data_IF_690687978598
#
_entry.id   IF_690687978598
#
_cell.length_a   1.000
_cell.length_b   1.000
_cell.length_c   1.000
_cell.angle_alpha   90.00
_cell.angle_beta   90.00
_cell.angle_gamma   90.00
#
_symmetry.space_group_name_H-M   'P 1'
#
loop_
_entity.id
_entity.type
_entity.pdbx_description
1 polymer ?
#
# COMPACT_ATOMS: atom_id res chain seq x y z
N UNK A 1 54.29 47.59 7.92
CA UNK A 1 53.40 48.15 8.05
C UNK A 1 51.97 47.04 6.81
N UNK A 2 51.18 46.95 7.75
CA UNK A 2 50.41 45.92 7.04
C UNK A 2 49.14 46.36 7.20
N UNK A 3 48.65 47.08 6.03
CA UNK A 3 46.99 47.17 6.18
C UNK A 3 46.45 46.52 5.96
N UNK A 4 45.38 46.43 7.34
CA UNK A 4 44.45 45.58 7.77
C UNK A 4 43.15 45.95 6.83
N UNK A 5 42.27 45.11 6.02
CA UNK A 5 41.22 45.17 5.10
C UNK A 5 40.31 45.47 5.69
N UNK A 6 39.20 46.45 5.35
CA UNK A 6 38.39 47.17 6.38
C UNK A 6 36.51 46.17 5.75
N UNK A 7 36.38 45.77 6.82
CA UNK A 7 35.43 44.52 7.34
C UNK A 7 33.71 45.33 6.19
N UNK A 8 33.48 44.54 4.90
CA UNK A 8 32.29 44.67 4.36
C UNK A 8 31.18 44.92 5.38
N UNK A 9 30.48 46.04 5.79
CA UNK A 9 29.26 46.42 5.52
C UNK A 9 28.21 45.67 4.92
N UNK A 10 27.65 44.14 4.86
CA UNK A 10 26.56 43.96 4.37
C UNK A 10 25.47 44.81 4.78
N UNK A 11 25.26 46.21 3.54
CA UNK A 11 24.16 46.76 3.64
C UNK A 11 23.08 45.79 3.38
N UNK A 12 21.97 45.12 4.34
CA UNK A 12 20.61 44.85 4.19
C UNK A 12 19.77 45.74 3.57
N UNK A 13 19.77 46.15 2.18
CA UNK A 13 18.58 46.62 2.05
C UNK A 13 17.32 46.01 2.41
N UNK A 14 17.16 46.42 3.11
CA UNK A 14 15.20 46.00 3.96
C UNK A 14 14.42 47.21 2.34
N UNK A 15 14.27 46.53 1.73
CA UNK A 15 13.03 46.36 0.72
C UNK A 15 12.12 46.62 0.96
N UNK A 16 11.38 47.88 1.73
CA UNK A 16 10.04 48.67 2.19
C UNK A 16 9.24 48.13 1.45
N UNK A 17 8.43 47.08 1.10
CA UNK A 17 7.01 46.64 0.11
C UNK A 17 6.11 47.80 0.24
N UNK A 18 5.65 48.01 -0.57
CA UNK A 18 4.85 49.46 -0.75
C UNK A 18 3.38 49.26 -0.72
N UNK A 19 2.98 49.70 -0.04
CA UNK A 19 1.35 49.74 0.27
C UNK A 19 0.50 48.84 -0.78
N UNK A 20 0.74 49.39 -2.11
CA UNK A 20 0.03 48.77 -3.38
C UNK A 20 0.80 47.33 -3.36
N UNK A 21 1.82 46.76 -3.27
CA UNK A 21 2.58 45.46 -3.06
C UNK A 21 1.77 44.49 -2.08
N UNK A 22 1.93 45.39 -0.64
CA UNK A 22 1.37 44.66 0.69
C UNK A 22 -0.31 44.22 -0.20
N UNK A 23 -0.75 45.51 0.14
CA UNK A 23 -2.32 45.07 -0.60
C UNK A 23 -2.40 43.74 -1.67
N UNK A 24 -1.69 43.72 -2.40
CA UNK A 24 -1.45 42.80 -3.83
C UNK A 24 -1.63 41.29 -3.36
N UNK A 25 -0.34 41.11 -2.14
CA UNK A 25 0.15 39.70 -1.38
C UNK A 25 -1.35 39.26 -0.63
N UNK A 26 -1.71 40.44 0.61
CA UNK A 26 -2.96 39.89 0.87
C UNK A 26 -3.54 39.35 -0.10
N UNK A 27 -4.55 40.34 -1.14
CA UNK A 27 -5.58 39.63 -2.18
C UNK A 27 -4.47 37.81 -2.74
N UNK A 28 -4.05 37.93 -2.98
CA UNK A 28 -3.45 36.69 -3.25
C UNK A 28 -3.64 35.72 -2.33
N UNK A 29 -2.79 35.71 -0.86
CA UNK A 29 -2.94 35.19 0.19
C UNK A 29 -4.90 34.61 0.46
N UNK A 30 -5.87 35.62 0.74
CA UNK A 30 -6.81 35.57 0.81
C UNK A 30 -7.81 34.33 -0.43
N UNK A 31 -7.07 35.05 -1.66
CA UNK A 31 -7.30 33.82 -3.02
C UNK A 31 -7.09 32.35 -2.50
N UNK A 32 -5.69 31.86 -1.96
CA UNK A 32 -5.11 31.13 -1.72
C UNK A 32 -6.09 30.29 -0.65
N UNK A 33 -6.29 31.28 0.18
CA UNK A 33 -6.89 30.43 1.78
C UNK A 33 -8.91 30.34 0.75
N UNK A 34 -9.45 30.76 0.19
CA UNK A 34 -10.40 30.28 -0.39
C UNK A 34 -10.61 29.13 -0.62
N UNK A 35 -9.53 29.33 -1.92
CA UNK A 35 -8.81 27.71 -3.34
C UNK A 35 -8.90 26.48 -1.98
N UNK A 36 -8.00 27.17 -0.85
CA UNK A 36 -7.76 25.68 -0.05
C UNK A 36 -8.76 25.29 0.76
N UNK A 37 -9.42 26.37 1.23
CA UNK A 37 -10.94 25.79 2.22
C UNK A 37 -11.84 24.99 1.31
N UNK A 38 -11.89 25.43 -0.15
CA UNK A 38 -12.88 24.83 -0.89
C UNK A 38 -12.08 23.43 -1.05
N UNK A 39 -10.72 22.90 -1.48
CA UNK A 39 -10.50 21.92 -1.25
C UNK A 39 -10.36 21.06 -0.66
N UNK A 40 -9.90 21.95 1.16
CA UNK A 40 -10.08 20.83 2.35
C UNK A 40 -11.59 20.29 2.63
N UNK A 41 -12.73 20.78 1.72
CA UNK A 41 -14.05 20.37 2.25
C UNK A 41 -14.29 19.21 1.34
N UNK A 42 -13.83 19.18 0.19
CA UNK A 42 -13.99 18.22 -1.07
C UNK A 42 -13.18 17.09 -0.59
N UNK A 43 -12.18 17.42 -0.22
CA UNK A 43 -11.43 16.38 0.37
C UNK A 43 -11.82 15.52 1.64
N UNK A 44 -12.59 16.03 2.63
CA UNK A 44 -12.92 15.91 3.81
C UNK A 44 -14.15 14.91 3.56
N UNK A 45 -14.94 15.66 2.55
CA UNK A 45 -16.25 14.75 1.73
C UNK A 45 -15.95 13.08 1.41
N UNK A 46 -15.03 13.16 0.59
CA UNK A 46 -13.98 12.01 -0.07
C UNK A 46 -13.58 11.26 1.08
N UNK A 47 -13.12 11.58 2.05
CA UNK A 47 -12.78 11.18 2.84
C UNK A 47 -13.55 10.09 3.80
N UNK A 48 -14.71 10.96 3.95
CA UNK A 48 -15.12 10.24 4.80
C UNK A 48 -16.16 8.89 4.35
N UNK A 49 -16.37 9.21 2.58
CA UNK A 49 -17.27 8.31 2.08
C UNK A 49 -16.53 7.35 2.05
N UNK A 50 -14.77 7.14 1.56
CA UNK A 50 -14.06 6.24 2.07
C UNK A 50 -14.20 5.38 3.27
N UNK A 51 -13.96 6.24 4.41
CA UNK A 51 -14.22 5.42 5.73
C UNK A 51 -15.43 4.41 6.07
N UNK A 52 -16.56 5.56 5.45
CA UNK A 52 -18.26 4.58 5.13
C UNK A 52 -17.57 3.22 4.68
N UNK A 53 -17.04 3.15 3.06
CA UNK A 53 -16.84 2.00 2.48
C UNK A 53 -16.10 1.28 3.47
N UNK A 54 -14.74 1.49 3.99
CA UNK A 54 -14.01 0.65 5.20
C UNK A 54 -14.56 -0.22 5.61
N UNK A 55 -15.57 0.96 6.81
CA UNK A 55 -16.38 0.65 7.80
C UNK A 55 -17.14 -0.69 7.37
N UNK A 56 -17.65 -0.89 6.44
CA UNK A 56 -18.79 -1.84 5.91
C UNK A 56 -17.86 -2.83 5.47
N UNK A 57 -16.97 -2.82 4.87
CA UNK A 57 -15.51 -4.26 4.79
C UNK A 57 -15.33 -4.75 6.03
N UNK A 58 -15.15 -4.29 6.86
CA UNK A 58 -14.12 -4.43 7.86
C UNK A 58 -14.59 -6.07 8.89
N UNK A 59 -16.59 -5.94 8.92
CA UNK A 59 -17.09 -7.26 9.40
C UNK A 59 -16.91 -7.72 8.84
N UNK A 60 -17.22 -7.99 7.61
CA UNK A 60 -16.92 -9.24 6.46
C UNK A 60 -15.70 -9.77 6.55
N UNK A 61 -14.59 -8.89 6.32
CA UNK A 61 -12.78 -9.25 6.40
C UNK A 61 -13.07 -10.35 7.89
N UNK A 62 -13.66 -9.59 9.19
CA UNK A 62 -13.44 -10.82 10.38
C UNK A 62 -14.26 -11.59 10.73
N UNK A 63 -15.06 -11.52 9.97
CA UNK A 63 -15.86 -13.48 9.52
C UNK A 63 -15.00 -14.08 8.80
N UNK A 64 -14.87 -13.89 8.10
CA UNK A 64 -14.10 -14.76 7.07
C UNK A 64 -12.84 -14.99 7.83
N UNK A 65 -12.02 -13.73 8.67
CA UNK A 65 -10.86 -14.35 9.90
C UNK A 65 -11.34 -15.76 10.82
N UNK A 66 -12.28 -15.59 11.00
CA UNK A 66 -13.15 -16.09 11.85
C UNK A 66 -13.07 -17.48 11.20
N UNK A 67 -13.83 -17.54 10.01
CA UNK A 67 -14.19 -18.84 9.47
C UNK A 67 -12.97 -19.57 9.19
N UNK A 68 -11.43 -18.80 8.40
CA UNK A 68 -10.49 -19.78 8.21
C UNK A 68 -9.47 -19.59 9.63
N UNK A 69 -9.86 -19.30 10.75
CA UNK A 69 -9.93 -19.80 11.98
C UNK A 69 -10.12 -20.82 12.70
N UNK A 70 -11.32 -21.15 12.38
CA UNK A 70 -12.36 -22.57 12.75
C UNK A 70 -11.45 -23.26 11.78
N UNK A 71 -11.64 -23.01 10.90
CA UNK A 71 -11.15 -24.66 9.50
C UNK A 71 -9.77 -24.88 9.86
N UNK A 72 -8.62 -23.71 10.39
CA UNK A 72 -7.47 -24.38 10.47
C UNK A 72 -7.63 -25.02 12.10
N UNK A 73 -8.15 -24.87 12.84
CA UNK A 73 -8.49 -25.46 14.16
C UNK A 73 -9.46 -26.76 14.19
N UNK A 74 -9.62 -27.05 13.30
CA UNK A 74 -10.43 -28.39 12.57
C UNK A 74 -9.21 -29.36 12.51
N UNK A 75 -9.79 -30.64 12.78
CA UNK A 75 -8.56 -31.74 12.45
C UNK A 75 -8.80 -32.38 11.03
N UNK A 76 -8.66 -31.32 10.13
CA UNK A 76 -8.72 -31.96 8.99
C UNK A 76 -7.29 -31.14 8.01
N UNK A 77 -7.31 -32.45 7.29
CA UNK A 77 -5.87 -32.08 5.70
C UNK A 77 -6.55 -31.14 5.04
N UNK A 78 -5.89 -29.64 5.06
CA UNK A 78 -5.96 -28.84 4.19
C UNK A 78 -5.03 -28.59 2.46
N UNK A 79 -5.59 -28.80 1.80
CA UNK A 79 -4.45 -28.14 0.55
C UNK A 79 -5.49 -27.72 -0.40
N UNK A 80 -4.39 -26.58 -1.24
CA UNK A 80 -4.54 -25.42 -1.55
C UNK A 80 -3.35 -24.93 -2.51
N UNK A 81 -3.50 -25.32 -3.83
CA UNK A 81 -2.23 -24.47 -4.52
C UNK A 81 -1.78 -23.24 -3.99
N UNK A 82 -2.42 -22.56 -3.51
CA UNK A 82 -2.33 -21.21 -3.16
C UNK A 82 -1.28 -21.61 -1.41
N UNK A 83 -0.92 -22.47 -1.00
CA UNK A 83 -0.57 -22.59 0.16
C UNK A 83 0.97 -23.61 -0.37
N UNK A 84 0.79 -23.46 -1.94
CA UNK A 84 2.51 -23.99 -2.02
C UNK A 84 3.75 -23.57 -1.74
N UNK A 85 4.72 -23.98 -1.42
CA UNK A 85 6.26 -23.17 -1.09
C UNK A 85 6.61 -23.96 -1.61
N UNK A 86 7.06 -22.98 -2.33
CA UNK A 86 8.57 -23.05 -3.33
C UNK A 86 10.06 -22.74 -3.31
N UNK A 87 10.91 -22.91 -3.58
CA UNK A 87 12.10 -22.24 -3.79
C UNK A 87 12.28 -20.60 -4.15
N UNK A 88 12.21 -19.59 -3.60
CA UNK A 88 11.97 -18.42 -4.01
C UNK A 88 12.82 -17.98 -4.74
N UNK A 89 12.81 -17.84 -6.02
CA UNK A 89 13.59 -17.20 -7.09
C UNK A 89 13.00 -15.89 -7.81
N UNK A 90 12.17 -15.72 -7.53
CA UNK A 90 11.05 -14.81 -7.91
C UNK A 90 10.05 -13.90 -7.50
N UNK A 91 9.95 -13.35 -6.61
CA UNK A 91 9.38 -12.44 -5.48
C UNK A 91 8.00 -11.38 -6.34
N UNK A 92 7.08 -11.54 -6.49
CA UNK A 92 5.96 -10.35 -6.72
C UNK A 92 5.59 -9.50 -5.66
N UNK A 93 5.53 -8.14 -5.61
CA UNK A 93 5.35 -6.99 -4.80
C UNK A 93 4.44 -6.04 -5.41
N UNK A 94 3.05 -6.55 -5.20
CA UNK A 94 2.15 -5.64 -5.32
C UNK A 94 1.97 -4.31 -4.42
N UNK A 95 2.24 -2.93 -4.89
CA UNK A 95 2.29 -1.38 -4.23
C UNK A 95 1.26 -1.00 -4.53
N UNK A 96 0.58 -0.09 -3.06
CA UNK A 96 -0.77 0.53 -3.52
C UNK A 96 0.04 1.91 -3.15
N UNK A 97 -0.37 2.62 -3.71
CA UNK A 97 -0.14 3.88 -3.74
C UNK A 97 -1.32 5.08 -4.33
N UNK A 98 -1.44 6.51 -4.34
CA UNK A 98 -1.92 7.53 -5.22
C UNK A 98 -1.92 7.50 -6.52
N UNK A 99 -3.27 7.99 -6.61
CA UNK A 99 -3.33 8.69 -8.19
C UNK A 99 -3.02 10.22 -8.21
N UNK A 100 -3.47 10.69 -6.95
CA UNK A 100 -3.08 12.51 -7.29
C UNK A 100 -2.30 12.85 -6.43
N UNK A 101 -1.84 14.01 -6.47
CA UNK A 101 -1.03 14.47 -5.24
C UNK A 101 -1.82 15.53 -4.26
N UNK A 102 -0.63 15.77 -3.47
CA UNK A 102 -1.28 17.11 -2.99
C UNK A 102 -1.78 15.86 -0.82
N UNK A 103 -0.76 14.61 -1.62
CA UNK A 103 -0.89 14.15 0.05
C UNK A 103 0.15 14.26 1.11
N UNK A 104 1.20 15.02 0.61
CA UNK A 104 2.25 15.18 2.11
C UNK A 104 3.14 13.85 1.06
N UNK A 105 3.65 13.20 3.02
CA UNK A 105 4.84 12.34 2.61
C UNK A 105 4.33 10.85 2.03
N UNK A 106 2.50 10.37 1.75
CA UNK A 106 2.49 9.71 1.86
C UNK A 106 2.81 8.66 0.73
N UNK A 107 2.87 8.91 -0.62
CA UNK A 107 3.37 8.16 -1.19
C UNK A 107 5.05 8.20 -1.39
N UNK A 108 5.76 8.62 -0.62
CA UNK A 108 7.10 8.72 0.00
C UNK A 108 7.83 7.48 1.10
N UNK A 109 6.59 7.97 1.55
CA UNK A 109 7.02 6.59 2.72
C UNK A 109 6.27 5.14 2.65
N UNK A 110 5.66 5.20 1.18
CA UNK A 110 5.47 4.16 0.08
C UNK A 110 6.29 3.61 -0.05
N UNK A 111 6.75 4.30 -1.07
CA UNK A 111 8.34 3.90 -1.63
C UNK A 111 9.62 3.97 -0.89
N UNK A 112 9.35 4.57 0.17
CA UNK A 112 10.72 3.69 1.05
C UNK A 112 10.51 2.88 1.73
N UNK A 113 9.12 2.51 2.28
CA UNK A 113 8.46 0.88 2.76
C UNK A 113 8.79 -0.41 1.50
N UNK A 114 8.75 0.31 0.38
CA UNK A 114 8.68 -0.67 -0.95
C UNK A 114 10.16 -0.80 -0.80
N UNK A 115 11.65 0.15 -1.23
CA UNK A 115 12.70 -0.11 -0.94
C UNK A 115 13.62 -0.88 0.06
N UNK A 116 13.02 -0.55 1.55
CA UNK A 116 13.02 -1.85 2.49
C UNK A 116 12.89 -2.57 2.51
N UNK A 117 11.61 -3.22 1.91
CA UNK A 117 11.05 -4.58 1.66
C UNK A 117 11.89 -5.64 0.80
N UNK A 118 12.16 -4.57 -0.56
CA UNK A 118 13.14 -5.25 -1.69
C UNK A 118 14.49 -5.80 -1.16
N UNK A 119 14.76 -4.98 -0.35
CA UNK A 119 16.58 -5.25 0.33
C UNK A 119 16.14 -6.43 1.40
N UNK A 120 14.55 -6.35 2.14
CA UNK A 120 14.78 -7.62 2.64
C UNK A 120 15.03 -8.49 2.17
N UNK A 121 13.89 -8.68 1.21
CA UNK A 121 13.98 -10.21 0.41
C UNK A 121 14.80 -10.46 -0.37
N UNK A 122 15.99 -9.73 -0.53
CA UNK A 122 17.10 -9.75 -1.54
C UNK A 122 18.15 -10.24 0.13
N UNK A 123 17.94 -9.73 0.53
CA UNK A 123 18.57 -10.69 2.07
C UNK A 123 18.48 -11.53 2.51
N UNK A 124 17.04 -12.09 2.37
CA UNK A 124 16.58 -13.42 2.91
C UNK A 124 16.98 -14.53 1.73
N UNK A 125 16.84 -14.11 0.58
CA UNK A 125 16.89 -15.04 -0.89
C UNK A 125 17.54 -14.57 -1.89
N UNK A 126 18.62 -14.13 -1.77
CA UNK A 126 19.96 -13.61 -2.72
C UNK A 126 19.79 -12.68 -3.16
N UNK A 127 21.01 -12.10 -3.69
CA UNK A 127 20.61 -10.67 -4.61
C UNK A 127 20.51 -11.20 -5.94
N UNK A 128 20.47 -12.36 -6.39
CA UNK A 128 20.12 -13.24 -7.50
C UNK A 128 18.83 -13.23 -7.67
N UNK A 129 17.86 -12.67 -6.50
CA UNK A 129 16.39 -12.55 -6.66
C UNK A 129 15.55 -11.33 -7.47
N UNK A 130 14.95 -12.28 -8.58
CA UNK A 130 14.08 -11.51 -9.21
C UNK A 130 12.75 -10.30 -8.86
N UNK A 131 12.67 -9.35 -8.47
CA UNK A 131 11.55 -8.54 -8.53
C UNK A 131 10.72 -8.07 -9.07
N UNK A 132 9.47 -8.71 -9.13
CA UNK A 132 8.62 -7.85 -10.27
C UNK A 132 7.22 -7.16 -9.23
N UNK A 133 7.51 -5.71 -9.75
CA UNK A 133 6.29 -4.65 -9.22
C UNK A 133 5.06 -4.35 -10.23
N UNK A 134 4.12 -4.80 -8.68
CA UNK A 134 3.22 -4.18 -9.79
C UNK A 134 2.25 -3.13 -8.93
N UNK A 135 2.76 -1.98 -9.59
CA UNK A 135 2.28 -0.58 -8.94
C UNK A 135 0.56 -0.28 -9.05
N UNK A 136 0.16 0.19 -8.31
CA UNK A 136 -1.47 0.34 -8.27
C UNK A 136 -1.72 1.84 -7.84
N UNK A 137 -1.93 2.92 -8.53
CA UNK A 137 -1.67 4.21 -8.46
C UNK A 137 -1.13 4.73 -9.46
N UNK A 138 -1.48 5.80 -10.29
CA UNK A 138 -0.85 6.59 -11.25
C UNK A 138 0.59 7.50 -10.47
N UNK A 139 0.48 7.85 -9.55
CA UNK A 139 2.29 8.11 -8.24
C UNK A 139 3.03 6.95 -7.71
N UNK A 140 2.36 6.17 -7.93
CA UNK A 140 3.05 4.99 -7.67
C UNK A 140 3.81 4.00 -8.76
N UNK A 141 2.58 4.19 -9.96
CA UNK A 141 3.64 3.73 -11.10
C UNK A 141 4.63 4.49 -11.75
N UNK A 142 4.58 5.75 -11.55
CA UNK A 142 5.87 6.45 -12.37
C UNK A 142 6.92 6.45 -11.09
N UNK A 143 6.70 6.43 -10.35
CA UNK A 143 7.71 5.72 -9.06
C UNK A 143 8.69 4.60 -9.02
N UNK A 144 7.60 3.59 -9.38
CA UNK A 144 7.91 2.41 -9.61
C UNK A 144 8.94 2.12 -10.42
N UNK A 145 8.19 3.03 -12.08
CA UNK A 145 9.26 2.64 -13.21
C UNK A 145 10.60 3.32 -13.19
N UNK A 146 11.08 3.93 -12.07
CA UNK A 146 12.37 4.62 -11.85
C UNK A 146 13.56 3.52 -11.61
N UNK A 147 12.80 2.49 -10.86
CA UNK A 147 13.69 1.48 -9.90
C UNK A 147 13.50 -0.41 -11.32
N UNK A 148 13.13 0.12 -12.40
CA UNK A 148 13.39 -1.08 -13.24
C UNK A 148 14.54 -0.99 -13.87
N UNK A 149 15.31 -2.01 -13.57
CA UNK A 149 16.93 -2.51 -13.88
C UNK A 149 17.22 -3.05 -12.55
N UNK A 150 18.71 -3.54 -12.73
CA UNK A 150 19.13 -4.82 -11.78
C UNK A 150 18.14 -5.84 -11.15
N UNK A 151 17.11 -6.22 -11.53
CA UNK A 151 16.51 -7.64 -11.61
C UNK A 151 15.56 -7.19 -11.46
N UNK A 152 15.42 -5.79 -11.35
CA UNK A 152 13.93 -5.50 -10.70
C UNK A 152 12.75 -5.06 -12.40
N UNK A 153 11.54 -5.85 -12.47
CA UNK A 153 10.80 -5.69 -13.86
C UNK A 153 9.48 -5.00 -12.93
N UNK A 154 8.50 -3.89 -13.71
CA UNK A 154 7.55 -3.18 -13.42
C UNK A 154 6.96 -3.55 -14.03
N UNK A 155 5.56 -4.32 -13.95
CA UNK A 155 4.49 -4.44 -14.54
C UNK A 155 3.52 -4.42 -14.36
N UNK A 156 2.45 -3.06 -15.14
CA UNK A 156 1.02 -2.28 -15.05
C UNK A 156 0.47 -3.70 -15.54
N UNK A 157 -0.88 -4.13 -14.59
CA UNK A 157 -1.63 -4.84 -14.75
C UNK A 157 -2.92 -4.14 -15.11
N UNK A 158 -3.80 -4.47 -16.23
CA UNK A 158 -5.02 -3.66 -16.23
C UNK A 158 -4.62 -2.03 -16.30
N UNK A 159 -6.17 -1.76 -16.04
CA UNK A 159 -6.27 -0.03 -15.63
C UNK A 159 -6.94 0.27 -13.85
N UNK A 160 -5.81 -0.48 -13.29
CA UNK A 160 -6.52 -0.71 -11.68
C UNK A 160 -6.20 0.74 -11.02
N UNK A 161 -6.78 1.61 -10.32
CA UNK A 161 -6.04 2.70 -9.84
C UNK A 161 -6.63 2.46 -8.29
N UNK A 162 -6.10 3.95 -7.97
CA UNK A 162 -6.40 4.02 -6.30
C UNK A 162 -7.88 3.98 -5.76
N UNK A 163 -9.05 4.30 -6.72
CA UNK A 163 -10.14 4.70 -6.65
C UNK A 163 -11.29 3.31 -7.68
N UNK A 164 -10.58 2.56 -8.17
CA UNK A 164 -10.96 0.85 -8.82
C UNK A 164 -12.15 0.89 -7.50
N UNK A 165 -12.83 0.41 -8.59
CA UNK A 165 -14.63 -0.55 -7.74
C UNK A 165 -13.53 -2.00 -7.50
N UNK A 166 -14.80 -2.90 -6.92
CA UNK A 166 -14.41 -4.38 -6.48
C UNK A 166 -13.94 -5.37 -7.68
N UNK A 167 -14.86 -5.07 -8.84
CA UNK A 167 -14.60 -5.67 -10.07
C UNK A 167 -13.24 -5.67 -10.69
N UNK A 168 -12.34 -4.44 -10.62
CA UNK A 168 -11.29 -4.41 -11.30
C UNK A 168 -10.18 -4.53 -10.28
N UNK A 169 -10.38 -4.93 -8.77
CA UNK A 169 -9.87 -5.49 -7.83
C UNK A 169 -9.78 -6.58 -7.87
N UNK A 170 -10.56 -7.49 -8.33
CA UNK A 170 -11.07 -9.13 -8.06
C UNK A 170 -10.37 -9.32 -9.41
N UNK A 171 -10.13 -8.41 -10.63
CA UNK A 171 -9.36 -9.03 -12.07
C UNK A 171 -8.36 -9.40 -11.55
N UNK A 172 -7.33 -8.16 -10.90
CA UNK A 172 -6.13 -7.89 -10.66
C UNK A 172 -5.57 -9.15 -9.51
N UNK A 173 -6.85 -9.08 -8.66
CA UNK A 173 -6.24 -10.62 -7.53
C UNK A 173 -6.22 -11.49 -8.37
N UNK A 174 -6.95 -12.14 -9.12
CA UNK A 174 -6.88 -13.24 -10.15
C UNK A 174 -5.92 -13.26 -10.87
N UNK A 175 -5.19 -12.28 -11.54
CA UNK A 175 -3.94 -11.73 -12.62
C UNK A 175 -3.02 -12.81 -11.68
N UNK A 176 -2.86 -11.95 -10.17
CA UNK A 176 -1.80 -12.38 -9.94
C UNK A 176 -1.85 -13.85 -9.17
N UNK A 177 -2.97 -13.92 -8.43
CA UNK A 177 -2.86 -15.60 -8.00
C UNK A 177 -2.55 -16.18 -9.93
N UNK A 178 -3.19 -16.15 -10.88
CA UNK A 178 -2.82 -17.03 -12.11
C UNK A 178 -1.35 -17.33 -12.00
N UNK A 179 -0.65 -15.75 -12.18
CA UNK A 179 0.86 -15.67 -12.13
C UNK A 179 1.59 -16.46 -11.27
N UNK A 180 0.50 -16.52 -9.98
CA UNK A 180 1.40 -17.65 -8.68
C UNK A 180 0.95 -19.25 -9.48
N UNK A 181 0.09 -19.50 -9.33
CA UNK A 181 0.02 -20.99 -10.23
C UNK A 181 0.69 -21.53 -11.13
N UNK A 182 0.79 -20.21 -12.46
CA UNK A 182 2.00 -20.65 -13.27
C UNK A 182 3.41 -20.44 -12.93
N UNK A 183 3.50 -20.19 -12.01
CA UNK A 183 4.84 -19.97 -11.59
C UNK A 183 5.72 -18.91 -11.67
N UNK A 184 4.98 -17.80 -12.68
CA UNK A 184 5.49 -16.80 -12.82
C UNK A 184 6.58 -15.81 -11.57
N UNK A 185 5.50 -15.82 -10.03
CA UNK A 185 6.03 -15.79 -9.20
C UNK A 185 5.92 -16.51 -7.81
N UNK A 186 7.10 -16.75 -7.28
CA UNK A 186 7.24 -17.93 -6.03
C UNK A 186 6.51 -17.51 -4.86
N UNK A 187 6.67 -15.81 -4.82
CA UNK A 187 5.88 -15.25 -3.48
C UNK A 187 5.48 -14.01 -3.81
N UNK A 188 4.44 -13.76 -3.19
CA UNK A 188 3.62 -12.75 -3.65
C UNK A 188 3.26 -11.64 -1.94
N UNK A 189 4.08 -10.24 -2.52
CA UNK A 189 3.85 -9.20 -1.32
C UNK A 189 2.83 -8.12 -1.67
N UNK A 190 2.60 -7.76 -0.68
CA UNK A 190 1.39 -6.20 -0.64
C UNK A 190 2.36 -5.64 0.36
N UNK A 191 2.23 -3.86 0.03
CA UNK A 191 3.02 -2.66 0.28
C UNK A 191 1.96 -2.09 0.29
N UNK A 192 1.54 -1.31 1.76
CA UNK A 192 0.38 -0.71 1.61
C UNK A 192 0.62 0.69 2.82
N UNK A 193 -0.39 1.41 3.05
CA UNK A 193 -0.58 2.37 3.68
C UNK A 193 -1.98 1.86 4.35
N UNK A 194 -2.17 1.02 5.81
CA UNK A 194 -3.08 1.09 6.47
C UNK A 194 -3.88 2.33 7.04
N UNK A 195 -4.94 2.23 6.85
CA UNK A 195 -5.84 3.52 8.02
C UNK A 195 -6.12 3.26 9.20
N UNK A 196 -5.71 4.05 10.25
CA UNK A 196 -6.00 3.55 11.40
C UNK A 196 -6.91 4.68 11.54
N UNK A 197 -6.95 6.22 11.60
CA UNK A 197 -7.50 7.35 11.72
C UNK A 197 -7.01 8.50 10.70
N UNK A 198 -7.82 9.18 10.84
CA UNK A 198 -7.68 10.62 9.76
C UNK A 198 -6.20 11.30 9.85
N UNK A 199 -5.48 10.77 10.96
CA UNK A 199 -3.95 11.77 11.26
C UNK A 199 -3.32 10.48 11.42
N UNK A 200 -3.59 9.02 12.03
CA UNK A 200 -2.31 8.13 11.59
C UNK A 200 -2.98 6.83 10.35
N UNK A 201 -1.81 6.58 9.77
CA UNK A 201 -1.50 5.72 9.00
C UNK A 201 -0.65 5.05 9.09
N UNK A 202 -0.51 3.56 9.32
CA UNK A 202 0.48 2.95 9.32
C UNK A 202 1.07 1.77 7.57
N UNK A 203 2.10 1.85 7.88
CA UNK A 203 2.82 1.10 6.69
C UNK A 203 2.67 -0.15 6.65
N UNK A 204 1.93 -1.04 6.16
CA UNK A 204 1.82 -2.87 6.15
C UNK A 204 2.84 -3.00 4.71
N UNK A 205 3.28 -3.92 5.28
CA UNK A 205 4.04 -5.46 4.02
C UNK A 205 3.43 -6.36 4.66
N UNK A 206 2.58 -6.93 3.91
CA UNK A 206 2.07 -8.57 3.98
C UNK A 206 1.90 -9.30 2.63
N UNK A 207 2.85 -10.69 3.10
CA UNK A 207 2.79 -11.55 2.43
C UNK A 207 1.58 -11.97 1.84
N UNK A 208 1.19 -11.99 0.61
CA UNK A 208 -0.71 -12.60 0.36
C UNK A 208 -0.60 -14.34 0.15
N UNK A 209 1.03 -14.18 -0.73
CA UNK A 209 1.32 -16.16 -1.74
C UNK A 209 2.52 -15.98 -1.36
N UNK A 210 3.00 -17.45 -1.37
CA UNK A 210 1.73 -18.31 -0.33
C UNK A 210 0.81 -18.09 0.47
N UNK A 211 -0.70 -18.88 0.67
CA UNK A 211 -1.12 -19.02 2.24
C UNK A 211 -0.38 -19.52 3.69
N UNK A 212 0.30 -19.03 4.33
CA UNK A 212 0.74 -19.29 5.11
C UNK A 212 0.06 -19.45 6.65
N UNK A 213 -0.08 -20.47 7.33
CA UNK A 213 -1.46 -20.84 7.91
C UNK A 213 -1.12 -19.95 9.56
N UNK A 214 0.49 -19.25 9.66
CA UNK A 214 0.69 -18.72 10.66
C UNK A 214 -0.10 -16.95 10.23
N UNK A 215 -0.10 -16.39 9.09
CA UNK A 215 -0.54 -15.56 8.82
C UNK A 215 -2.35 -15.37 8.61
N UNK A 216 -3.24 -16.57 9.17
CA UNK A 216 -4.06 -16.51 8.58
C UNK A 216 -4.38 -16.82 10.61
N UNK A 217 -4.05 -17.18 11.58
CA UNK A 217 -4.51 -17.36 12.92
C UNK A 217 -3.72 -15.95 13.64
N UNK A 218 -3.05 -15.61 13.13
CA UNK A 218 -2.22 -14.21 13.96
C UNK A 218 -3.08 -13.04 14.19
N UNK A 219 -4.51 -13.60 13.35
CA UNK A 219 -5.75 -11.76 13.77
C UNK A 219 -6.63 -12.69 14.09
N UNK A 220 -6.46 -14.21 14.61
CA UNK A 220 -7.68 -15.16 15.11
C UNK A 220 -7.63 -14.41 16.60
N UNK A 221 -8.32 -13.66 17.10
CA UNK A 221 -8.95 -13.70 18.59
C UNK A 221 -9.25 -15.44 19.12
N UNK A 222 -8.86 -15.31 20.24
CA UNK A 222 -8.94 -16.99 20.62
C UNK A 222 -10.14 -17.64 20.20
N UNK A 223 -10.10 -18.26 19.02
CA UNK A 223 -11.47 -18.94 18.80
C UNK A 223 -11.80 -20.15 19.64
N UNK A 224 -12.26 -19.91 20.20
CA UNK A 224 -13.24 -21.32 21.19
C UNK A 224 -13.69 -22.12 20.45
N UNK A 225 -12.36 -23.16 20.26
CA UNK A 225 -12.98 -24.66 19.64
C UNK A 225 -14.51 -24.94 19.73
N UNK A 226 -15.22 -24.75 18.81
CA UNK A 226 -16.55 -25.32 18.56
C UNK A 226 -16.71 -26.21 17.84
N UNK A 227 -16.92 -27.23 17.89
CA UNK A 227 -17.01 -28.39 17.01
C UNK A 227 -17.97 -28.15 15.98
N UNK A 228 -17.35 -27.91 14.53
CA UNK A 228 -18.06 -27.33 13.69
C UNK A 228 -18.81 -28.48 12.39
N UNK A 229 -19.74 -28.69 11.82
CA UNK A 229 -20.17 -29.50 10.91
C UNK A 229 -19.70 -28.55 9.39
N UNK A 230 -18.90 -29.27 8.62
CA UNK A 230 -18.26 -28.83 7.41
C UNK A 230 -19.41 -29.66 6.42
N UNK A 231 -19.91 -28.68 5.52
CA UNK A 231 -20.92 -29.00 4.11
C UNK A 231 -20.52 -28.27 3.22
N UNK A 232 -19.85 -28.48 1.92
CA UNK A 232 -20.08 -30.10 1.71
C UNK A 232 -18.57 -30.71 2.24
N UNK A 233 -17.55 -29.97 2.72
CA UNK A 233 -16.38 -30.71 3.57
C UNK A 233 -15.34 -29.27 3.45
N UNK A 234 -14.59 -29.21 4.59
CA UNK A 234 -13.83 -28.43 4.99
C UNK A 234 -12.37 -27.79 4.16
N UNK A 235 -12.02 -28.81 2.84
CA UNK A 235 -11.11 -28.39 2.20
C UNK A 235 -11.69 -27.47 1.12
N UNK A 236 -13.19 -27.77 0.91
CA UNK A 236 -13.82 -26.90 -0.60
C UNK A 236 -13.91 -25.85 0.27
N UNK A 237 -14.23 -25.65 1.60
CA UNK A 237 -14.76 -24.42 2.25
C UNK A 237 -13.35 -23.63 2.21
N UNK A 238 -12.74 -24.20 2.58
CA UNK A 238 -11.28 -23.59 2.59
C UNK A 238 -10.75 -23.33 1.34
N UNK A 239 -10.74 -23.33 0.27
CA UNK A 239 -10.67 -22.87 -1.06
C UNK A 239 -11.48 -22.25 -1.56
N UNK A 240 -12.72 -22.25 -1.28
CA UNK A 240 -13.93 -21.46 -1.38
C UNK A 240 -13.83 -19.68 -0.58
N UNK A 241 -13.04 -19.80 0.80
CA UNK A 241 -12.57 -18.81 1.32
C UNK A 241 -11.25 -18.19 1.28
N UNK A 242 -10.37 -18.93 0.48
CA UNK A 242 -9.08 -18.04 0.04
C UNK A 242 -9.12 -17.04 -1.17
#
# INVERSE_FOLDING_TARGET
AVRSPAPHRFILIITMATLRELKGRIGSVKSSEKITGAMKMISSAKMHKAEQSLRRLLPFRGQIETIMGNLLSADAEFSSPLTLTREVSRAGIAVWGSDDGLCGAYNINIFKGLLLRINALRERYGASLEILLYPVGNKMVKGARKLAGDGISVEVIGDIHAKSDGEAVKAFTATLQQKFLDGDIDLLDMVYMNFKSMSRQVLRNEQLLPVVQETLTANSVTVQCRPYIFEPDANTIFNSVL
#
